data_IF_737198573267
#
_entry.id   IF_737198573267
#
_cell.length_a   1.000
_cell.length_b   1.000
_cell.length_c   1.000
_cell.angle_alpha   90.00
_cell.angle_beta   90.00
_cell.angle_gamma   90.00
#
_symmetry.space_group_name_H-M   'P 1'
#
loop_
_entity.id
_entity.type
_entity.pdbx_description
1 polymer ?
#
# COMPACT_ATOMS: atom_id res chain seq x y z
N UNK A 1 -35.29 -26.05 -44.03
CA UNK A 1 -33.92 -26.16 -43.26
C UNK A 1 -32.73 -25.01 -43.62
N UNK A 2 -32.54 -24.50 -44.40
CA UNK A 2 -31.47 -23.47 -45.04
C UNK A 2 -31.79 -22.14 -44.39
N UNK A 3 -33.04 -21.63 -43.62
CA UNK A 3 -32.68 -20.39 -42.95
C UNK A 3 -32.89 -20.56 -41.51
N UNK A 4 -32.57 -21.99 -41.20
CA UNK A 4 -32.38 -22.18 -39.63
C UNK A 4 -30.76 -22.11 -39.20
N UNK A 5 -30.15 -23.03 -40.17
CA UNK A 5 -28.72 -23.25 -40.07
C UNK A 5 -28.62 -22.12 -40.62
N UNK A 6 -28.35 -20.72 -41.16
CA UNK A 6 -28.05 -19.72 -41.43
C UNK A 6 -28.11 -18.31 -40.38
N UNK A 7 -29.38 -18.92 -39.25
CA UNK A 7 -29.68 -17.97 -38.54
C UNK A 7 -28.22 -18.52 -36.97
N UNK A 8 -28.52 -19.82 -36.75
CA UNK A 8 -27.32 -20.74 -36.08
C UNK A 8 -25.87 -19.93 -36.22
N UNK A 9 -25.41 -19.83 -38.02
CA UNK A 9 -24.19 -19.27 -37.70
C UNK A 9 -23.93 -18.11 -37.61
N UNK A 10 -25.31 -17.34 -37.87
CA UNK A 10 -24.72 -15.60 -37.58
C UNK A 10 -24.66 -15.78 -35.85
N UNK A 11 -26.08 -16.50 -35.23
CA UNK A 11 -25.72 -16.54 -33.91
C UNK A 11 -24.03 -17.08 -33.50
N UNK A 12 -23.47 -17.89 -33.59
CA UNK A 12 -22.17 -18.68 -33.51
C UNK A 12 -21.49 -17.22 -33.90
N UNK A 13 -21.11 -16.48 -34.80
CA UNK A 13 -20.14 -15.67 -35.55
C UNK A 13 -20.04 -14.50 -34.30
N UNK A 14 -21.32 -14.02 -34.01
CA UNK A 14 -22.16 -12.62 -33.10
C UNK A 14 -20.83 -13.33 -31.76
N UNK A 15 -21.20 -14.09 -31.11
CA UNK A 15 -20.95 -14.82 -30.25
C UNK A 15 -19.11 -14.93 -29.84
N UNK A 16 -18.50 -15.13 -30.97
CA UNK A 16 -17.23 -15.22 -31.36
C UNK A 16 -16.46 -14.07 -30.88
N UNK A 17 -17.41 -12.87 -32.01
CA UNK A 17 -16.72 -11.48 -32.14
C UNK A 17 -16.97 -11.14 -30.78
N UNK A 18 -18.01 -11.35 -29.83
CA UNK A 18 -18.18 -10.28 -28.89
C UNK A 18 -17.14 -10.84 -27.78
N UNK A 19 -16.68 -11.83 -28.11
CA UNK A 19 -15.79 -13.01 -27.12
C UNK A 19 -14.07 -12.57 -27.54
N UNK A 20 -14.07 -12.43 -28.52
CA UNK A 20 -12.55 -11.72 -29.11
C UNK A 20 -12.77 -10.00 -28.60
N UNK A 21 -13.51 -9.25 -28.72
CA UNK A 21 -13.83 -8.02 -28.14
C UNK A 21 -13.54 -7.93 -26.50
N UNK A 22 -14.53 -9.09 -25.84
CA UNK A 22 -13.94 -8.91 -24.13
C UNK A 22 -12.58 -9.02 -23.54
N UNK A 23 -12.00 -10.41 -24.38
CA UNK A 23 -10.59 -10.62 -24.92
C UNK A 23 -9.81 -9.59 -24.98
N UNK A 24 -9.87 -8.36 -25.63
CA UNK A 24 -8.46 -7.35 -26.01
C UNK A 24 -8.74 -7.05 -25.38
N UNK A 25 -9.64 -6.16 -24.12
CA UNK A 25 -9.46 -5.36 -23.23
C UNK A 25 -8.14 -5.54 -22.41
N UNK A 26 -7.13 -4.71 -22.39
CA UNK A 26 -6.36 -5.09 -21.35
C UNK A 26 -6.60 -4.22 -19.87
N UNK A 27 -6.80 -5.54 -19.10
CA UNK A 27 -7.29 -5.10 -17.47
C UNK A 27 -5.98 -4.11 -17.07
N UNK A 28 -6.38 -2.74 -16.90
CA UNK A 28 -5.52 -1.65 -16.24
C UNK A 28 -5.32 -2.49 -14.58
N UNK A 29 -4.23 -2.92 -14.80
CA UNK A 29 -3.84 -3.23 -14.00
C UNK A 29 -2.45 -4.43 -13.84
N UNK A 30 -2.07 -5.29 -14.99
CA UNK A 30 -1.88 -6.23 -15.17
C UNK A 30 -0.13 -6.29 -15.59
N UNK A 31 0.68 -5.39 -16.06
CA UNK A 31 1.91 -5.26 -15.93
C UNK A 31 2.61 -4.73 -15.05
N UNK A 32 3.91 -5.00 -14.46
CA UNK A 32 4.57 -4.56 -13.34
C UNK A 32 5.00 -3.44 -13.75
N UNK A 33 5.19 -2.50 -13.74
CA UNK A 33 5.65 -0.89 -13.82
C UNK A 33 7.37 -1.45 -14.12
N UNK A 34 8.05 -2.03 -15.05
CA UNK A 34 9.29 -1.88 -15.57
C UNK A 34 9.31 -0.61 -16.56
N UNK A 35 9.95 0.26 -16.18
CA UNK A 35 10.38 1.55 -16.97
C UNK A 35 9.55 2.90 -16.20
N UNK A 36 9.71 3.35 -15.54
CA UNK A 36 9.08 4.32 -14.79
C UNK A 36 10.06 5.09 -14.06
N UNK A 37 11.24 4.22 -13.84
CA UNK A 37 12.50 5.47 -13.49
C UNK A 37 13.46 4.67 -14.60
N UNK A 38 14.79 5.28 -14.94
CA UNK A 38 15.71 5.14 -15.30
C UNK A 38 16.52 3.84 -14.07
N UNK A 39 17.64 3.12 -14.67
CA UNK A 39 18.30 1.94 -14.15
C UNK A 39 18.90 2.73 -13.07
N UNK A 40 18.99 2.66 -11.80
CA UNK A 40 19.54 3.81 -11.11
C UNK A 40 20.82 3.34 -10.07
N UNK A 41 22.19 3.89 -10.59
CA UNK A 41 23.13 3.47 -9.96
C UNK A 41 23.30 4.16 -8.80
N UNK A 42 23.51 3.51 -7.39
CA UNK A 42 23.50 4.05 -6.42
C UNK A 42 25.04 4.29 -5.82
N UNK A 43 25.18 5.64 -5.79
CA UNK A 43 26.89 6.18 -4.89
C UNK A 43 27.41 5.51 -4.04
N UNK A 44 28.71 5.00 -4.42
CA UNK A 44 29.15 4.15 -3.10
C UNK A 44 29.81 4.90 -2.39
N UNK A 45 30.02 4.85 -0.74
CA UNK A 45 31.17 5.35 0.14
C UNK A 45 32.39 4.67 -0.25
N UNK A 46 33.17 5.13 1.05
CA UNK A 46 34.59 5.07 0.52
C UNK A 46 35.12 3.56 1.01
N UNK A 47 34.53 2.79 1.76
CA UNK A 47 34.64 1.02 2.12
C UNK A 47 33.62 0.25 0.82
N UNK A 48 33.13 0.88 -0.66
CA UNK A 48 32.60 0.45 -1.69
C UNK A 48 31.25 -0.18 -1.18
N UNK A 49 30.54 0.32 -0.04
CA UNK A 49 29.00 -0.22 0.09
C UNK A 49 27.92 0.73 -0.23
N UNK A 50 26.98 0.65 -1.05
CA UNK A 50 25.63 1.44 -1.26
C UNK A 50 26.10 2.46 -0.03
N UNK A 51 25.77 3.69 -0.56
CA UNK A 51 25.38 5.39 0.10
C UNK A 51 24.19 5.85 0.33
N UNK A 52 23.58 5.67 1.33
CA UNK A 52 22.29 5.70 1.64
C UNK A 52 22.02 7.11 2.31
N UNK A 53 23.19 7.98 2.27
CA UNK A 53 23.13 9.50 3.07
C UNK A 53 22.00 10.13 2.40
N UNK A 54 21.44 11.01 2.66
CA UNK A 54 20.11 11.80 2.09
C UNK A 54 18.68 12.06 2.55
N UNK A 55 17.91 13.14 2.00
CA UNK A 55 16.54 12.85 2.09
C UNK A 55 15.94 11.72 1.26
N UNK A 56 15.23 10.67 2.02
CA UNK A 56 14.76 9.84 1.52
C UNK A 56 12.74 10.22 2.05
N UNK A 57 12.06 9.49 0.94
CA UNK A 57 10.64 9.71 1.40
C UNK A 57 9.83 8.23 0.34
N UNK A 58 8.89 8.20 1.15
CA UNK A 58 8.01 6.63 0.61
C UNK A 58 7.31 7.54 -0.90
N UNK A 59 7.19 6.90 -1.58
CA UNK A 59 5.80 7.56 -2.36
C UNK A 59 4.83 6.64 -3.01
N UNK A 60 4.16 6.22 -1.43
CA UNK A 60 3.01 4.74 -1.60
C UNK A 60 2.43 4.89 0.06
N UNK A 61 0.90 4.18 -0.14
CA UNK A 61 0.17 4.60 0.82
C UNK A 61 0.32 3.32 1.65
N UNK A 62 1.76 2.77 2.01
CA UNK A 62 2.10 1.55 3.11
C UNK A 62 2.11 2.04 4.05
N UNK A 63 1.97 3.82 4.69
CA UNK A 63 1.63 4.10 5.95
C UNK A 63 0.45 3.74 6.44
N UNK A 64 -0.66 3.22 5.79
CA UNK A 64 -1.91 3.03 6.19
C UNK A 64 -1.73 1.48 6.29
N UNK A 65 -1.37 0.59 5.43
CA UNK A 65 -1.61 -1.26 5.03
C UNK A 65 -0.41 -1.20 4.34
N UNK A 66 1.24 -1.87 4.82
CA UNK A 66 1.80 -2.61 3.89
C UNK A 66 2.22 -3.17 2.62
N UNK A 67 0.66 -3.97 3.24
CA UNK A 67 0.11 -5.32 1.92
C UNK A 67 -1.04 -3.97 1.18
N UNK A 68 -0.77 -4.79 0.14
CA UNK A 68 -2.35 -4.62 -1.03
C UNK A 68 -3.64 -3.83 0.08
N UNK A 69 -4.20 -3.28 -0.33
CA UNK A 69 -5.33 -2.72 0.41
C UNK A 69 -6.19 -1.37 -0.76
N UNK A 70 -7.35 -1.80 -0.49
CA UNK A 70 -8.30 -1.15 -1.32
C UNK A 70 -8.59 0.47 -0.41
N UNK A 71 -8.89 1.21 -1.37
CA UNK A 71 -9.70 2.58 -0.79
C UNK A 71 -10.77 2.37 0.28
N UNK A 72 -10.76 2.66 1.61
CA UNK A 72 -12.02 2.67 2.29
C UNK A 72 -12.48 3.97 2.89
N UNK A 73 -13.62 3.81 3.64
CA UNK A 73 -14.04 5.22 4.35
C UNK A 73 -13.20 4.73 5.47
N UNK A 74 -13.34 6.16 6.03
CA UNK A 74 -12.83 6.79 7.64
C UNK A 74 -13.65 6.09 8.39
N UNK A 75 -13.58 6.11 9.66
CA UNK A 75 -14.42 5.77 10.80
C UNK A 75 -15.44 6.09 10.98
N UNK A 76 -15.45 7.56 10.53
CA UNK A 76 -17.00 8.57 10.52
C UNK A 76 -16.95 9.24 8.68
N UNK A 77 -17.23 8.31 7.99
CA UNK A 77 -17.18 9.23 7.06
C UNK A 77 -18.29 10.37 6.70
N UNK A 78 -19.34 10.02 7.64
CA UNK A 78 -20.33 11.53 7.50
C UNK A 78 -19.78 12.92 8.15
N UNK A 79 -18.73 12.68 8.96
CA UNK A 79 -18.54 14.04 9.48
C UNK A 79 -16.95 14.07 8.85
N UNK A 80 -16.21 13.57 8.33
CA UNK A 80 -14.54 13.98 7.88
C UNK A 80 -14.65 13.47 6.28
N UNK A 81 -16.10 13.36 6.09
CA UNK A 81 -15.72 13.14 4.38
C UNK A 81 -14.17 12.46 3.66
N UNK A 82 -13.47 12.96 2.72
CA UNK A 82 -12.53 12.54 2.09
C UNK A 82 -11.75 12.71 2.96
N UNK A 83 -11.15 13.50 4.14
CA UNK A 83 -10.56 14.23 4.83
C UNK A 83 -10.08 12.50 5.96
N UNK A 84 -11.17 11.66 6.41
CA UNK A 84 -10.71 10.03 7.00
C UNK A 84 -10.62 8.84 6.38
N UNK A 85 -10.91 9.28 5.39
CA UNK A 85 -10.10 8.33 4.04
C UNK A 85 -9.29 7.64 3.86
N UNK A 86 -9.26 6.02 3.94
CA UNK A 86 -8.26 5.30 3.36
C UNK A 86 -7.49 5.78 1.81
N UNK A 87 -6.39 6.01 1.64
CA UNK A 87 -5.98 6.01 0.07
C UNK A 87 -5.80 4.23 0.22
N UNK A 88 -6.03 4.22 -1.34
CA UNK A 88 -5.88 2.84 -1.28
C UNK A 88 -3.99 2.55 -1.96
N UNK A 89 -3.93 1.20 -1.77
CA UNK A 89 -2.42 0.83 -2.02
C UNK A 89 -2.13 -0.36 -2.96
N UNK A 90 -1.07 -0.52 -3.45
CA UNK A 90 -0.39 -1.76 -4.08
C UNK A 90 0.35 -2.44 -3.23
N UNK A 91 0.79 -2.34 -2.22
CA UNK A 91 1.17 -2.85 -1.30
C UNK A 91 3.14 -3.10 -1.60
N UNK A 92 3.49 -2.87 -0.14
CA UNK A 92 5.18 -3.04 -0.61
C UNK A 92 5.57 -4.80 -0.29
N UNK A 93 5.34 -5.40 0.05
CA UNK A 93 5.19 -7.13 0.79
C UNK A 93 5.46 -7.73 -0.58
N UNK A 94 6.53 -8.36 0.05
CA UNK A 94 6.81 -9.31 -1.55
C UNK A 94 6.25 -10.71 -1.26
N UNK A 95 5.71 -11.28 -2.65
CA UNK A 95 4.87 -12.03 -2.12
C UNK A 95 3.30 -11.35 -2.11
N UNK A 96 3.36 -9.89 -1.58
CA UNK A 96 2.08 -9.74 -1.24
C UNK A 96 1.24 -10.39 0.04
N UNK A 97 1.97 -11.16 0.86
CA UNK A 97 1.62 -11.75 1.94
C UNK A 97 2.33 -11.74 3.18
N UNK A 98 2.12 -11.55 4.41
CA UNK A 98 2.80 -11.61 5.38
C UNK A 98 1.83 -12.91 6.29
N UNK A 99 3.06 -13.69 6.89
CA UNK A 99 2.56 -14.82 7.06
C UNK A 99 2.63 -14.78 8.98
N UNK A 100 1.41 -13.50 9.04
CA UNK A 100 1.26 -13.45 10.66
C UNK A 100 0.62 -14.62 10.86
N UNK A 101 0.94 -15.13 12.74
CA UNK A 101 0.34 -15.88 13.77
C UNK A 101 -0.78 -15.21 13.73
N UNK A 102 -2.21 -16.02 13.74
CA UNK A 102 -3.50 -15.88 14.37
C UNK A 102 -3.83 -15.00 15.26
N UNK A 103 -3.00 -14.53 16.14
CA UNK A 103 -3.05 -13.39 17.23
C UNK A 103 -2.29 -12.18 16.85
N UNK A 104 -1.78 -12.44 15.71
CA UNK A 104 -1.11 -11.38 15.49
C UNK A 104 -2.45 -10.48 14.41
N UNK A 105 -2.95 -11.34 13.44
CA UNK A 105 -3.84 -10.95 12.64
C UNK A 105 -5.19 -10.56 13.23
N UNK A 106 -5.11 -10.77 14.36
CA UNK A 106 -6.29 -10.52 15.11
C UNK A 106 -6.01 -8.84 15.57
N UNK A 107 -5.08 -8.90 16.89
CA UNK A 107 -4.45 -7.28 16.88
C UNK A 107 -4.26 -6.41 15.42
N UNK A 108 -3.79 -6.73 14.87
CA UNK A 108 -3.91 -6.00 13.48
C UNK A 108 -5.43 -4.84 13.42
N UNK A 109 -6.44 -6.36 13.36
CA UNK A 109 -7.43 -6.11 12.98
C UNK A 109 -8.34 -4.92 14.30
N UNK A 110 -7.50 -5.40 15.36
CA UNK A 110 -8.33 -4.33 16.79
C UNK A 110 -7.66 -3.19 16.58
N UNK A 111 -6.77 -3.28 16.23
CA UNK A 111 -5.90 -1.99 16.07
C UNK A 111 -6.33 -0.86 14.90
N UNK A 112 -6.84 -1.49 14.25
CA UNK A 112 -7.85 -0.70 12.72
C UNK A 112 -9.06 -0.08 13.09
N UNK A 113 -9.46 -1.29 13.91
CA UNK A 113 -11.28 -0.77 14.43
C UNK A 113 -11.15 0.01 15.20
N UNK A 114 -10.24 0.68 16.41
CA UNK A 114 -10.21 1.05 17.74
C UNK A 114 -8.66 2.25 17.18
N UNK A 115 -8.33 2.34 15.72
CA UNK A 115 -7.61 3.38 15.48
C UNK A 115 -7.82 5.03 16.42
N UNK A 116 -9.17 5.41 16.09
CA UNK A 116 -9.96 6.52 16.66
C UNK A 116 -10.11 6.45 18.09
N UNK A 117 -9.34 5.60 18.96
CA UNK A 117 -9.74 5.69 20.76
C UNK A 117 -8.48 6.46 20.86
N UNK A 118 -8.94 7.77 21.11
CA UNK A 118 -8.21 9.01 21.79
C UNK A 118 -8.24 9.20 22.87
N UNK A 119 -6.55 8.46 23.63
CA UNK A 119 -6.99 8.43 25.13
C UNK A 119 -6.12 9.90 25.59
N UNK A 120 -6.58 11.28 25.42
CA UNK A 120 -5.89 12.72 25.90
C UNK A 120 -5.75 12.65 27.75
N UNK A 121 -5.10 12.85 27.68
CA UNK A 121 -4.66 13.65 28.92
C UNK A 121 -3.65 12.30 30.44
N UNK A 122 -2.54 12.75 30.67
CA UNK A 122 -1.90 12.51 31.59
C UNK A 122 -1.15 10.93 32.34
N UNK A 123 -1.85 10.10 31.49
CA UNK A 123 -1.96 8.31 31.54
C UNK A 123 -1.01 7.42 31.15
N UNK A 124 -0.25 7.13 31.89
CA UNK A 124 1.00 6.25 31.58
C UNK A 124 0.52 5.39 30.41
N UNK A 125 -0.68 4.95 30.09
CA UNK A 125 -1.26 4.14 29.04
C UNK A 125 -1.69 4.81 28.25
N UNK A 126 -1.73 5.74 27.45
CA UNK A 126 -1.96 6.08 26.60
C UNK A 126 -1.39 5.69 24.95
N UNK A 127 -0.09 5.21 24.66
CA UNK A 127 0.40 4.74 23.99
C UNK A 127 -0.25 3.21 23.96
N UNK A 128 -1.39 2.59 24.76
CA UNK A 128 -2.09 0.95 24.56
C UNK A 128 -2.67 0.89 23.20
N UNK A 129 -3.37 2.07 23.50
CA UNK A 129 -4.48 2.11 22.39
C UNK A 129 -4.65 3.38 21.54
N UNK A 130 -5.37 2.85 20.47
CA UNK A 130 -5.42 4.10 19.16
C UNK A 130 -4.13 4.38 18.00
N UNK A 131 -4.62 5.50 17.57
CA UNK A 131 -3.32 5.45 16.33
C UNK A 131 -2.11 6.37 17.41
N UNK A 132 -1.22 6.33 16.98
CA UNK A 132 -0.76 7.33 17.67
C UNK A 132 0.17 8.93 16.70
N UNK A 133 -0.48 8.40 15.45
CA UNK A 133 -0.35 9.75 14.48
C UNK A 133 -1.57 10.80 14.54
N UNK A 134 -2.73 10.25 15.08
CA UNK A 134 -4.29 10.89 15.57
C UNK A 134 -4.24 11.76 16.68
N UNK A 135 -3.52 10.53 17.59
CA UNK A 135 -3.07 11.69 18.58
C UNK A 135 -2.10 12.78 18.94
N UNK A 136 -1.54 12.99 17.67
CA UNK A 136 -0.17 13.86 17.59
C UNK A 136 1.14 13.41 17.85
N UNK A 137 0.95 11.99 18.25
CA UNK A 137 2.09 11.42 18.44
C UNK A 137 3.33 11.01 17.09
N UNK A 138 4.06 10.66 17.67
CA UNK A 138 5.10 10.10 16.32
C UNK A 138 4.89 8.27 16.04
N UNK A 139 4.47 8.17 14.75
CA UNK A 139 4.05 6.89 14.23
C UNK A 139 4.67 5.86 14.68
N UNK A 140 6.06 5.54 15.29
CA UNK A 140 6.71 4.76 15.56
C UNK A 140 7.56 3.94 14.07
N UNK A 141 8.71 3.45 14.31
CA UNK A 141 9.19 2.74 13.45
C UNK A 141 8.82 1.22 13.05
N UNK A 142 8.13 0.53 12.25
CA UNK A 142 8.52 0.88 10.72
C UNK A 142 7.99 2.28 10.35
N UNK A 143 6.78 2.13 10.25
CA UNK A 143 5.60 3.05 9.94
C UNK A 143 6.32 4.42 9.19
N UNK A 144 6.87 5.05 10.75
CA UNK A 144 7.38 6.40 9.98
C UNK A 144 8.57 6.56 8.99
N UNK A 145 8.94 5.56 8.40
CA UNK A 145 9.67 5.45 7.07
C UNK A 145 9.15 5.57 6.16
N UNK A 146 7.36 4.93 5.87
CA UNK A 146 6.10 5.00 4.86
C UNK A 146 5.17 6.41 5.01
N UNK A 147 5.33 7.05 6.38
CA UNK A 147 4.89 8.14 6.30
C UNK A 147 4.91 9.51 5.12
N UNK A 148 4.29 10.18 4.37
CA UNK A 148 3.79 10.88 3.13
C UNK A 148 5.30 12.17 3.74
N UNK A 149 6.16 11.64 4.51
CA UNK A 149 6.79 12.97 4.73
C UNK A 149 8.60 12.73 4.81
N UNK A 150 9.20 13.67 4.12
CA UNK A 150 10.72 13.21 3.80
C UNK A 150 11.30 13.32 5.04
N UNK A 151 12.32 12.17 5.18
CA UNK A 151 13.45 12.45 6.48
C UNK A 151 14.67 12.21 6.02
N UNK A 152 15.59 12.61 6.53
CA UNK A 152 17.13 12.27 6.06
C UNK A 152 17.60 11.08 6.83
N UNK A 153 18.03 10.10 5.51
CA UNK A 153 18.81 8.74 6.45
C UNK A 153 20.55 9.67 6.08
N UNK A 154 21.07 9.50 7.53
CA UNK A 154 22.36 8.96 7.37
C UNK A 154 22.94 8.20 7.95
N UNK A 155 24.13 7.41 7.21
CA UNK A 155 25.11 6.64 7.67
C UNK A 155 26.40 6.93 8.77
N UNK A 156 26.37 5.98 9.45
CA UNK A 156 27.35 6.11 10.34
C UNK A 156 28.13 5.44 9.97
N UNK A 157 29.99 5.70 9.77
CA UNK A 157 30.84 4.91 9.46
C UNK A 157 31.19 4.16 11.33
N UNK A 158 31.49 2.98 11.21
CA UNK A 158 32.01 2.69 12.43
C UNK A 158 33.30 2.78 11.84
N UNK A 159 34.05 3.51 13.45
CA UNK A 159 34.97 3.79 13.68
C UNK A 159 35.65 2.56 14.31
N UNK A 160 36.46 1.55 13.32
CA UNK A 160 36.99 0.55 14.10
C UNK A 160 37.85 0.94 15.64
N UNK A 161 37.50 0.53 16.54
CA UNK A 161 38.14 0.95 17.58
C UNK A 161 39.80 -0.23 17.79
#
# INVERSE_FOLDING_TARGET
>A
MINRLRVVMIGVAAVAVAALWLAAIPAPGQTPSAGLFPAYTAPRTADGKPNLNGIWQALTTANWDIQAHGAQPGPHPELMGAWGAGPGGQGIVEGGEIPYRPEALAKKKQNLETRMAVKVTNDPHRYDSGEPELQCYRPGVPRANYMPFPFAARQLHAISI
#
